data_IF_644437043209
#
_entry.id   IF_644437043209
#
_cell.length_a   1.000
_cell.length_b   1.000
_cell.length_c   1.000
_cell.angle_alpha   90.00
_cell.angle_beta   90.00
_cell.angle_gamma   90.00
#
_symmetry.space_group_name_H-M   'P 1'
#
loop_
_entity.id
_entity.type
_entity.pdbx_description
1 polymer ?
#
# COMPACT_ATOMS: atom_id res chain seq x y z
N UNK A 1 69.02 32.77 9.44
CA UNK A 1 69.17 33.90 10.68
C UNK A 1 68.05 34.40 10.42
N UNK A 2 66.99 34.65 11.65
CA UNK A 2 67.12 34.39 12.96
C UNK A 2 65.49 34.13 13.30
N UNK A 3 64.89 33.02 14.02
CA UNK A 3 64.02 32.85 15.64
C UNK A 3 63.22 33.62 15.43
N UNK A 4 61.94 32.62 15.57
CA UNK A 4 60.79 32.51 17.30
C UNK A 4 60.69 33.69 17.92
N UNK A 5 59.19 33.41 17.88
CA UNK A 5 58.60 34.01 19.32
C UNK A 5 57.43 33.12 19.27
N UNK A 6 57.42 32.12 20.98
CA UNK A 6 56.30 31.17 20.89
C UNK A 6 55.23 31.69 21.52
N UNK A 7 54.16 30.84 21.62
CA UNK A 7 53.22 31.11 22.79
C UNK A 7 53.51 29.53 24.09
N UNK A 8 53.73 29.98 25.49
CA UNK A 8 53.69 29.07 26.10
C UNK A 8 51.99 29.12 26.62
N UNK A 9 51.57 28.05 27.64
CA UNK A 9 52.05 26.99 27.84
C UNK A 9 51.50 26.10 28.33
N UNK A 10 51.75 24.67 28.73
CA UNK A 10 51.09 23.68 29.07
C UNK A 10 50.64 23.46 30.67
N UNK A 11 48.92 23.02 30.89
CA UNK A 11 48.91 22.07 31.93
C UNK A 11 47.76 21.18 31.95
N UNK A 12 48.62 20.11 31.51
CA UNK A 12 47.95 18.76 31.94
C UNK A 12 47.19 18.26 33.41
N UNK A 13 46.06 17.76 32.74
CA UNK A 13 44.80 16.92 33.76
C UNK A 13 44.85 15.72 33.08
N UNK A 14 45.51 14.49 33.39
CA UNK A 14 45.24 13.14 33.17
C UNK A 14 43.91 12.56 33.49
N UNK A 15 42.85 12.03 33.32
CA UNK A 15 41.91 11.28 33.64
C UNK A 15 40.84 10.41 32.78
N UNK A 16 40.94 9.49 32.84
CA UNK A 16 39.51 8.36 32.24
C UNK A 16 39.42 8.55 30.94
N UNK A 17 39.82 7.46 30.09
CA UNK A 17 38.84 7.03 29.08
C UNK A 17 37.74 5.93 30.10
N UNK A 18 36.60 6.64 29.05
CA UNK A 18 35.22 6.15 28.97
C UNK A 18 34.73 6.47 27.65
N UNK A 19 34.87 5.41 27.08
CA UNK A 19 34.20 5.00 25.71
C UNK A 19 32.40 5.20 25.55
N UNK A 20 31.84 5.97 26.17
CA UNK A 20 30.30 5.65 25.86
C UNK A 20 29.91 5.58 24.39
N UNK A 21 30.59 3.51 24.19
CA UNK A 21 29.32 3.47 23.03
C UNK A 21 28.18 3.93 23.04
N UNK A 22 27.31 5.07 22.96
CA UNK A 22 26.04 5.59 22.63
C UNK A 22 25.76 4.15 21.80
N UNK A 23 25.37 3.02 21.94
CA UNK A 23 24.17 2.47 21.37
C UNK A 23 22.55 2.87 21.23
N UNK A 24 23.07 3.97 20.01
CA UNK A 24 21.64 4.46 19.52
C UNK A 24 21.35 3.25 18.80
N UNK A 25 20.36 2.67 18.79
CA UNK A 25 18.87 2.31 18.45
C UNK A 25 18.44 3.36 17.79
N UNK A 26 18.79 3.20 16.39
CA UNK A 26 18.04 3.97 15.71
C UNK A 26 16.74 3.16 15.07
N UNK A 27 15.81 3.87 15.94
CA UNK A 27 14.51 3.24 16.03
C UNK A 27 14.61 4.19 14.51
N UNK A 28 14.08 3.07 13.74
CA UNK A 28 13.96 3.94 12.12
C UNK A 28 12.71 4.04 12.06
N UNK A 29 12.92 5.56 12.10
CA UNK A 29 11.85 6.38 12.15
C UNK A 29 10.53 5.84 10.97
N UNK A 30 9.68 5.25 10.96
CA UNK A 30 8.87 5.27 10.14
C UNK A 30 9.06 6.26 9.30
N UNK A 31 8.79 5.89 7.90
CA UNK A 31 8.96 7.52 6.66
C UNK A 31 7.51 7.93 6.38
N UNK A 32 7.63 9.21 7.07
CA UNK A 32 6.38 10.10 6.92
C UNK A 32 6.65 10.92 6.26
N UNK A 33 5.71 10.41 5.19
CA UNK A 33 6.12 12.03 4.32
C UNK A 33 4.32 12.53 4.20
N UNK A 34 4.29 13.80 3.65
CA UNK A 34 3.17 14.49 3.80
C UNK A 34 1.86 13.99 2.54
N UNK A 35 0.77 13.98 2.45
CA UNK A 35 0.14 13.95 1.38
C UNK A 35 -0.17 14.92 0.70
N UNK A 36 -0.50 14.69 -0.75
CA UNK A 36 -0.25 16.11 -1.94
C UNK A 36 -1.39 15.97 -2.04
N UNK A 37 -1.73 17.85 -2.43
CA UNK A 37 -3.29 18.01 -2.85
C UNK A 37 -4.30 17.14 -3.05
N UNK A 38 -4.24 16.27 -4.40
CA UNK A 38 -4.99 15.37 -4.79
C UNK A 38 -5.30 14.19 -3.59
N UNK A 39 -3.86 13.55 -3.25
CA UNK A 39 -4.36 12.54 -2.47
C UNK A 39 -5.28 12.96 -1.21
N UNK A 40 -5.00 13.63 -0.57
CA UNK A 40 -6.16 14.83 0.11
C UNK A 40 -7.26 14.42 -0.29
N UNK A 41 -7.73 15.56 -1.94
CA UNK A 41 -9.04 15.52 -2.13
C UNK A 41 -9.53 14.16 -2.13
N UNK A 42 -8.92 13.08 -2.72
CA UNK A 42 -9.53 11.56 -2.91
C UNK A 42 -10.07 11.21 -1.83
N UNK A 43 -10.03 11.50 -0.50
CA UNK A 43 -9.76 10.94 0.99
C UNK A 43 -11.19 11.89 1.63
N UNK A 44 -11.64 13.13 0.92
CA UNK A 44 -12.69 13.77 1.59
C UNK A 44 -14.12 12.85 1.47
N UNK A 45 -14.51 13.10 2.72
CA UNK A 45 -15.98 11.94 2.87
C UNK A 45 -16.71 11.51 1.96
N UNK A 46 -16.96 12.46 0.62
CA UNK A 46 -17.93 11.96 -0.34
C UNK A 46 -16.60 11.91 -1.61
N UNK A 47 -15.82 11.48 -1.78
CA UNK A 47 -14.55 11.38 -2.73
C UNK A 47 -14.05 9.62 -2.35
N UNK A 48 -15.46 8.62 -2.81
CA UNK A 48 -14.50 7.04 -2.88
C UNK A 48 -14.22 6.82 -4.45
N UNK A 49 -12.64 7.24 -5.16
CA UNK A 49 -12.32 7.13 -6.09
C UNK A 49 -11.17 6.44 -6.62
N UNK A 50 -11.71 5.02 -7.02
CA UNK A 50 -11.16 3.64 -7.32
C UNK A 50 -10.71 3.68 -9.02
N UNK A 51 -9.28 3.08 -9.03
CA UNK A 51 -8.75 2.31 -10.13
C UNK A 51 -9.32 1.10 -10.29
N UNK A 52 -10.17 0.35 -11.42
CA UNK A 52 -10.23 -0.85 -11.29
C UNK A 52 -9.69 -1.34 -12.36
N UNK A 53 -8.65 -2.39 -12.23
CA UNK A 53 -8.01 -3.32 -13.42
C UNK A 53 -8.26 -4.58 -13.66
N UNK A 54 -8.81 -4.98 -14.67
CA UNK A 54 -9.57 -6.44 -14.70
C UNK A 54 -8.61 -7.08 -15.82
N UNK A 55 -8.29 -8.26 -15.11
CA UNK A 55 -6.87 -9.26 -15.82
C UNK A 55 -7.71 -10.32 -16.24
N UNK A 56 -8.05 -10.96 -17.11
CA UNK A 56 -8.27 -12.07 -17.82
C UNK A 56 -6.79 -12.96 -18.37
N UNK A 57 -7.12 -14.61 -17.45
CA UNK A 57 -6.10 -15.33 -17.35
C UNK A 57 -6.99 -16.40 -18.53
N UNK A 58 -5.74 -16.99 -19.37
CA UNK A 58 -6.21 -18.21 -20.17
C UNK A 58 -5.94 -19.80 -18.64
N UNK A 59 -6.16 -19.87 -17.96
CA UNK A 59 -6.11 -20.49 -16.92
C UNK A 59 -6.70 -20.39 -15.76
N UNK A 60 -7.10 -21.12 -15.19
CA UNK A 60 -7.02 -20.70 -13.19
C UNK A 60 -5.98 -20.16 -12.77
N UNK A 61 -6.62 -19.23 -11.82
CA UNK A 61 -5.46 -18.48 -11.42
C UNK A 61 -4.99 -19.21 -10.05
N UNK A 62 -3.27 -19.61 -9.82
CA UNK A 62 -3.23 -20.01 -8.40
C UNK A 62 -2.75 -18.58 -7.38
N UNK A 63 -3.47 -18.72 -6.59
CA UNK A 63 -3.85 -17.96 -5.18
C UNK A 63 -2.40 -17.57 -4.79
N UNK A 64 -1.43 -18.89 -4.39
CA UNK A 64 -0.26 -19.13 -3.78
C UNK A 64 0.76 -18.48 -4.58
N UNK A 65 0.76 -18.57 -5.77
CA UNK A 65 1.82 -17.83 -6.70
C UNK A 65 1.20 -16.35 -6.59
N UNK A 66 0.23 -15.90 -6.98
CA UNK A 66 -0.31 -14.20 -6.69
C UNK A 66 0.56 -13.94 -5.16
N UNK A 67 0.05 -14.59 -4.14
CA UNK A 67 0.72 -13.84 -2.98
C UNK A 67 2.03 -13.86 -2.77
N UNK A 68 2.89 -14.92 -3.64
CA UNK A 68 4.71 -15.12 -3.65
C UNK A 68 4.56 -13.70 -4.73
N UNK A 69 4.18 -13.27 -5.88
CA UNK A 69 4.13 -12.57 -6.48
C UNK A 69 4.35 -11.30 -5.58
N UNK A 70 2.89 -10.83 -4.66
CA UNK A 70 2.75 -9.58 -4.24
C UNK A 70 3.61 -9.19 -3.19
N UNK A 71 4.31 -10.51 -2.35
CA UNK A 71 5.24 -10.57 -1.63
C UNK A 71 6.75 -9.85 -1.68
N UNK A 72 7.11 -10.18 -3.24
CA UNK A 72 8.41 -10.11 -4.22
C UNK A 72 8.14 -8.38 -4.77
N UNK A 73 6.91 -8.22 -5.06
CA UNK A 73 6.78 -6.87 -5.70
C UNK A 73 5.71 -5.57 -5.25
N UNK A 74 4.57 -5.98 -4.97
CA UNK A 74 3.51 -4.69 -4.33
C UNK A 74 3.46 -4.65 -2.99
N UNK A 75 4.40 -5.52 -2.10
CA UNK A 75 4.05 -5.30 -0.78
C UNK A 75 5.56 -4.86 -0.15
N UNK A 76 6.43 -4.63 -1.27
CA UNK A 76 7.86 -4.16 -0.98
C UNK A 76 7.67 -2.41 -1.57
N UNK A 77 6.94 -2.00 -2.52
CA UNK A 77 6.47 -0.96 -3.33
C UNK A 77 6.65 0.57 -2.33
N UNK A 78 7.18 1.19 -2.32
CA UNK A 78 6.98 2.64 -1.24
C UNK A 78 5.23 2.72 -1.36
N UNK A 79 5.11 2.74 -2.44
CA UNK A 79 3.65 3.43 -2.34
C UNK A 79 2.18 2.37 -1.73
N UNK A 80 2.99 1.25 -1.72
CA UNK A 80 1.77 0.07 -1.58
C UNK A 80 2.29 -0.54 -0.27
N UNK A 81 2.79 -0.04 0.09
CA UNK A 81 3.05 -0.69 1.86
C UNK A 81 2.82 1.00 2.31
N UNK A 82 1.99 1.63 2.39
CA UNK A 82 2.10 2.71 2.96
C UNK A 82 0.34 3.28 3.95
N UNK A 83 -0.27 3.70 4.81
CA UNK A 83 -1.30 3.60 4.83
C UNK A 83 -1.17 5.49 4.95
N UNK A 84 -2.48 6.03 5.18
CA UNK A 84 -2.88 7.81 5.67
C UNK A 84 -3.17 7.18 6.71
N UNK A 85 -2.55 8.34 7.80
CA UNK A 85 -2.94 8.88 8.97
C UNK A 85 -3.83 9.77 9.13
N UNK A 86 -4.73 10.05 9.05
CA UNK A 86 -5.09 11.84 9.27
C UNK A 86 -5.18 12.24 10.78
N UNK A 87 -5.01 13.87 11.23
CA UNK A 87 -5.10 14.07 12.05
C UNK A 87 -6.40 13.44 13.20
N UNK A 88 -7.17 13.35 12.22
CA UNK A 88 -9.13 13.21 13.05
C UNK A 88 -8.97 11.37 13.61
N UNK A 89 -8.27 10.86 12.70
CA UNK A 89 -7.74 9.31 13.34
C UNK A 89 -7.00 8.92 14.41
N UNK A 90 -6.18 10.49 14.91
CA UNK A 90 -4.95 10.06 16.10
C UNK A 90 -6.04 11.27 16.95
N UNK A 91 -6.53 10.58 18.17
CA UNK A 91 -6.82 11.08 19.14
C UNK A 91 -5.22 11.79 20.29
N UNK A 92 -3.93 12.01 19.23
CA UNK A 92 -3.24 12.36 19.91
C UNK A 92 -3.06 13.97 20.05
N UNK A 93 -3.63 14.51 21.14
CA UNK A 93 -3.41 15.48 21.18
C UNK A 93 -1.91 16.10 21.70
N UNK A 94 -1.06 15.13 21.69
CA UNK A 94 0.61 15.33 21.64
C UNK A 94 1.08 15.98 20.09
N UNK A 95 0.53 15.63 18.79
CA UNK A 95 0.47 15.73 17.74
C UNK A 95 0.43 17.04 16.95
N UNK A 96 -0.43 18.07 17.74
CA UNK A 96 -0.01 19.53 17.48
C UNK A 96 -0.98 19.87 16.40
N UNK A 97 -1.95 19.34 15.74
CA UNK A 97 -2.52 19.52 14.08
C UNK A 97 -1.79 19.20 13.04
N UNK A 98 -1.10 18.07 13.29
CA UNK A 98 -0.22 17.86 12.34
C UNK A 98 -0.85 17.49 10.85
N UNK A 99 -0.84 17.59 9.96
CA UNK A 99 -1.26 17.72 8.51
C UNK A 99 -1.09 16.16 8.43
N UNK A 100 -2.28 15.51 7.53
CA UNK A 100 -2.39 14.34 7.16
C UNK A 100 -1.49 13.64 6.37
N UNK A 101 -0.85 12.19 6.82
CA UNK A 101 0.53 11.93 5.97
C UNK A 101 0.45 10.58 5.68
N UNK A 102 1.50 10.30 4.96
CA UNK A 102 1.23 8.45 4.49
C UNK A 102 2.11 7.99 5.87
N UNK A 103 2.30 6.98 5.77
CA UNK A 103 3.16 6.15 6.91
C UNK A 103 2.93 5.06 6.57
N UNK A 104 4.88 4.16 6.20
CA UNK A 104 4.71 3.00 5.97
C UNK A 104 4.65 1.90 7.12
N UNK A 105 4.26 0.83 6.43
CA UNK A 105 3.67 -0.35 7.20
C UNK A 105 3.69 -1.74 6.61
N UNK A 106 4.13 -2.49 7.20
CA UNK A 106 4.33 -4.07 6.64
C UNK A 106 3.08 -4.48 6.63
N UNK A 107 3.39 -5.34 5.27
CA UNK A 107 1.44 -6.06 4.41
C UNK A 107 1.68 -7.07 5.18
N UNK A 108 0.20 -7.18 5.32
CA UNK A 108 -0.14 -8.05 5.28
C UNK A 108 -0.85 -9.09 4.05
N UNK A 109 -0.31 -9.65 3.52
CA UNK A 109 -0.66 -10.21 1.95
C UNK A 109 -2.32 -10.79 1.72
N UNK A 110 -2.38 -11.16 2.61
CA UNK A 110 -3.47 -12.15 3.04
C UNK A 110 -5.00 -11.23 3.10
N UNK A 111 -4.77 -9.90 4.02
CA UNK A 111 -5.97 -9.60 4.07
C UNK A 111 -5.64 -8.25 2.38
N UNK A 112 -4.93 -8.53 2.06
CA UNK A 112 -5.50 -7.78 0.08
C UNK A 112 -5.85 -9.07 -0.51
N UNK A 113 -6.07 -10.21 -0.09
CA UNK A 113 -6.61 -10.96 -1.84
C UNK A 113 -8.07 -11.27 -0.92
N UNK A 114 -8.91 -11.03 -1.96
CA UNK A 114 -10.11 -11.64 -1.66
C UNK A 114 -10.79 -12.58 -3.01
N UNK A 115 -10.77 -13.72 -2.08
CA UNK A 115 -11.79 -15.26 -2.92
C UNK A 115 -13.04 -14.62 -2.66
N UNK A 116 -13.65 -14.20 -3.55
CA UNK A 116 -15.52 -14.23 -3.40
C UNK A 116 -15.76 -16.05 -3.43
N UNK A 117 -16.99 -16.17 -2.63
CA UNK A 117 -17.79 -17.41 -3.35
C UNK A 117 -18.70 -16.98 -3.96
N UNK A 118 -18.43 -17.63 -5.16
CA UNK A 118 -19.08 -16.80 -6.65
C UNK A 118 -19.30 -18.09 -7.40
N UNK A 119 -20.26 -18.27 -7.66
CA UNK A 119 -20.73 -19.35 -9.03
C UNK A 119 -21.90 -19.15 -9.94
N UNK A 120 -21.69 -18.97 -10.96
CA UNK A 120 -22.29 -18.72 -11.62
C UNK A 120 -23.28 -19.60 -11.92
N UNK A 121 -24.63 -18.99 -11.89
CA UNK A 121 -26.10 -19.85 -11.73
C UNK A 121 -26.30 -20.91 -13.28
N UNK A 122 -25.86 -21.83 -13.24
CA UNK A 122 -26.36 -23.16 -14.23
C UNK A 122 -28.02 -23.71 -14.43
N UNK A 123 -28.89 -22.72 -14.14
CA UNK A 123 -30.12 -23.13 -14.01
C UNK A 123 -30.65 -22.82 -15.70
N UNK A 124 -30.17 -23.97 -16.53
CA UNK A 124 -31.19 -24.22 -17.38
C UNK A 124 -30.63 -23.43 -18.81
N UNK A 125 -29.88 -22.49 -18.97
CA UNK A 125 -29.63 -21.36 -19.70
C UNK A 125 -28.12 -21.47 -20.09
N UNK A 126 -27.89 -20.60 -20.50
CA UNK A 126 -26.05 -20.25 -21.25
C UNK A 126 -25.17 -19.50 -20.27
N UNK A 127 -24.67 -20.76 -20.02
CA UNK A 127 -23.57 -20.51 -18.31
C UNK A 127 -22.99 -19.38 -18.16
N UNK A 128 -22.45 -18.85 -19.63
CA UNK A 128 -21.32 -18.32 -19.83
C UNK A 128 -21.84 -16.85 -19.93
N UNK A 129 -23.33 -16.34 -20.43
CA UNK A 129 -23.84 -15.02 -20.18
C UNK A 129 -24.23 -15.17 -18.51
N UNK A 130 -24.13 -15.73 -17.97
CA UNK A 130 -24.64 -15.55 -16.22
C UNK A 130 -23.13 -15.26 -15.79
N UNK A 131 -22.35 -16.18 -15.73
CA UNK A 131 -20.65 -15.70 -15.66
C UNK A 131 -20.26 -14.74 -15.65
N UNK A 132 -20.82 -14.25 -17.10
CA UNK A 132 -20.39 -12.64 -17.80
C UNK A 132 -21.01 -11.27 -16.76
N UNK A 133 -22.51 -11.47 -16.48
CA UNK A 133 -23.33 -10.82 -15.80
C UNK A 133 -22.56 -10.87 -14.47
N UNK A 134 -22.70 -12.26 -13.90
CA UNK A 134 -21.79 -12.03 -12.73
C UNK A 134 -20.72 -11.17 -12.16
N UNK A 135 -20.01 -11.55 -13.49
CA UNK A 135 -18.26 -10.50 -13.20
C UNK A 135 -18.79 -9.22 -12.72
N UNK A 136 -19.43 -8.98 -13.75
CA UNK A 136 -19.68 -7.24 -14.22
C UNK A 136 -20.73 -6.46 -12.94
N UNK A 137 -21.38 -7.50 -12.15
CA UNK A 137 -22.39 -7.04 -11.11
C UNK A 137 -21.08 -6.92 -9.75
N UNK A 138 -20.30 -8.19 -9.89
CA UNK A 138 -19.10 -7.96 -8.98
C UNK A 138 -18.49 -6.77 -8.57
N UNK A 139 -17.65 -6.29 -10.48
CA UNK A 139 -16.79 -5.00 -10.30
C UNK A 139 -18.08 -4.01 -9.93
N UNK A 140 -19.18 -3.98 -10.51
CA UNK A 140 -19.92 -2.85 -10.12
C UNK A 140 -19.67 -2.63 -9.16
N UNK A 141 -20.33 -3.71 -8.27
CA UNK A 141 -20.26 -3.38 -6.69
C UNK A 141 -19.08 -3.22 -6.08
N UNK A 142 -17.81 -3.95 -6.07
CA UNK A 142 -16.82 -2.96 -5.95
C UNK A 142 -16.54 -1.69 -6.57
N UNK A 143 -17.16 -1.22 -7.40
CA UNK A 143 -17.15 0.63 -7.91
C UNK A 143 -17.73 0.96 -6.49
N UNK A 144 -18.71 0.86 -6.06
CA UNK A 144 -19.72 1.39 -4.70
C UNK A 144 -19.16 1.51 -3.62
N UNK A 145 -18.35 0.34 -3.00
CA UNK A 145 -18.39 0.07 -1.59
C UNK A 145 -17.02 0.83 -1.23
N UNK A 146 -16.54 0.87 -0.17
CA UNK A 146 -15.42 1.59 0.31
C UNK A 146 -14.53 0.31 0.55
N UNK A 147 -12.81 1.36 1.05
CA UNK A 147 -12.07 0.69 1.27
C UNK A 147 -11.76 0.69 2.86
N UNK A 148 -10.79 -0.30 3.40
CA UNK A 148 -11.11 -0.14 4.91
C UNK A 148 -9.10 0.58 4.75
N UNK A 149 -9.43 1.85 5.58
CA UNK A 149 -8.33 2.63 5.62
C UNK A 149 -7.14 2.43 6.83
N UNK A 150 -7.24 1.20 7.94
CA UNK A 150 -6.53 1.00 8.20
C UNK A 150 -5.32 0.35 7.83
N UNK A 151 -5.10 -0.20 6.49
CA UNK A 151 -4.43 -1.09 5.28
C UNK A 151 -4.02 -0.45 4.34
N UNK A 152 -3.34 -0.63 3.40
CA UNK A 152 -2.89 0.38 2.10
C UNK A 152 -4.25 0.12 1.12
N UNK A 153 -4.60 0.76 0.68
CA UNK A 153 -5.46 0.80 0.01
C UNK A 153 -5.63 0.24 -1.34
N UNK A 154 -5.19 -1.10 -1.49
CA UNK A 154 -5.48 -1.77 -2.81
C UNK A 154 -5.59 -3.00 -2.27
N UNK A 155 -6.74 -3.94 -3.19
CA UNK A 155 -6.90 -5.16 -3.06
C UNK A 155 -7.26 -6.40 -4.13
N UNK A 156 -6.88 -7.54 -4.33
CA UNK A 156 -6.92 -8.42 -5.56
C UNK A 156 -8.13 -9.02 -5.10
N UNK A 157 -8.83 -9.32 -6.24
CA UNK A 157 -10.50 -10.46 -6.21
C UNK A 157 -9.49 -11.37 -7.29
N UNK A 158 -9.97 -12.37 -6.90
CA UNK A 158 -9.56 -13.59 -7.84
C UNK A 158 -11.08 -14.30 -7.98
N UNK A 159 -11.54 -14.27 -9.23
CA UNK A 159 -12.32 -15.07 -9.59
C UNK A 159 -12.12 -16.51 -10.47
N UNK A 160 -12.26 -17.26 -10.16
CA UNK A 160 -11.69 -18.50 -10.70
C UNK A 160 -13.13 -19.61 -11.19
N UNK A 161 -13.49 -18.75 -11.69
CA UNK A 161 -14.48 -19.30 -12.78
C UNK A 161 -14.25 -18.97 -14.37
N UNK A 162 -14.93 -19.62 -15.30
CA UNK A 162 -14.48 -19.15 -16.71
C UNK A 162 -16.02 -18.26 -16.94
N UNK A 163 -15.33 -16.89 -18.19
CA UNK A 163 -16.31 -16.23 -18.53
C UNK A 163 -16.43 -16.39 -20.13
N UNK A 164 -16.95 -16.11 -20.85
CA UNK A 164 -16.71 -15.77 -22.50
C UNK A 164 -15.22 -15.21 -23.18
N UNK A 165 -14.74 -14.33 -22.05
CA UNK A 165 -13.06 -14.51 -22.09
C UNK A 165 -12.44 -14.81 -21.78
N UNK A 166 -12.66 -15.51 -20.72
CA UNK A 166 -11.30 -16.01 -19.86
C UNK A 166 -11.72 -16.84 -19.03
N UNK A 167 -10.70 -17.70 -18.46
CA UNK A 167 -10.60 -19.34 -18.21
C UNK A 167 -10.53 -18.50 -16.51
N UNK A 168 -10.08 -17.58 -16.11
CA UNK A 168 -10.18 -17.11 -14.44
C UNK A 168 -10.07 -15.63 -14.90
N UNK A 169 -10.45 -14.54 -13.60
CA UNK A 169 -10.04 -13.32 -13.51
C UNK A 169 -9.99 -12.94 -12.50
N UNK A 170 -8.63 -12.14 -12.27
CA UNK A 170 -8.53 -10.86 -11.42
C UNK A 170 -8.82 -9.66 -11.83
N UNK A 171 -9.48 -9.45 -10.17
CA UNK A 171 -9.59 -8.00 -10.18
C UNK A 171 -8.46 -6.79 -9.43
N UNK A 172 -7.79 -6.11 -9.92
CA UNK A 172 -7.12 -5.19 -8.71
C UNK A 172 -7.87 -3.99 -8.66
N UNK A 173 -7.96 -3.70 -7.91
CA UNK A 173 -8.46 -2.47 -7.10
C UNK A 173 -7.56 -1.68 -6.47
N UNK A 174 -7.81 -0.54 -6.73
CA UNK A 174 -6.59 0.28 -5.55
C UNK A 174 -7.26 1.86 -5.74
N UNK A 175 -7.40 2.44 -4.38
CA UNK A 175 -7.68 4.04 -4.63
C UNK A 175 -6.99 5.09 -5.07
N UNK A 176 -7.55 5.89 -6.02
CA UNK A 176 -7.06 6.58 -6.97
C UNK A 176 -5.70 7.36 -5.87
N UNK A 177 -5.80 7.71 -4.50
CA UNK A 177 -4.69 8.57 -3.96
C UNK A 177 -3.17 8.01 -4.08
N UNK A 178 -2.95 6.70 -4.52
CA UNK A 178 -1.74 5.68 -4.77
C UNK A 178 -1.52 6.41 -5.75
N UNK A 179 -2.06 6.71 -6.96
CA UNK A 179 -1.58 6.98 -8.19
C UNK A 179 -2.76 6.85 -9.70
N UNK A 180 -2.36 7.16 -10.40
CA UNK A 180 -2.88 7.29 -11.94
C UNK A 180 -2.99 5.88 -12.47
N UNK A 181 -3.78 5.73 -13.24
CA UNK A 181 -3.97 4.85 -13.92
C UNK A 181 -2.71 4.41 -15.12
N UNK A 182 -1.66 5.14 -15.46
CA UNK A 182 -0.26 5.05 -16.24
C UNK A 182 0.62 4.77 -15.29
N UNK A 183 1.06 5.13 -14.17
CA UNK A 183 1.47 4.46 -12.74
C UNK A 183 0.96 3.28 -11.97
N UNK A 184 0.30 2.99 -12.80
CA UNK A 184 -0.36 1.60 -12.17
C UNK A 184 -0.04 0.61 -13.21
N UNK A 185 -0.13 0.80 -14.24
CA UNK A 185 0.26 0.05 -15.91
C UNK A 185 1.54 0.02 -15.62
N UNK A 186 2.69 0.53 -15.57
CA UNK A 186 3.99 0.56 -15.32
C UNK A 186 4.18 -0.36 -14.35
N UNK A 187 3.46 -0.93 -13.44
CA UNK A 187 4.06 -2.05 -12.17
C UNK A 187 3.42 -3.02 -12.45
N UNK A 188 2.24 -2.96 -12.92
CA UNK A 188 1.86 -4.48 -13.81
C UNK A 188 2.83 -4.63 -14.57
#
# INVERSE_FOLDING_TARGET
>A
MELRRRPAGIRTGRGGIEEEESGGRRREGREEEPMSPAARLFHAPHFNCHIIAIIGSGKEIDVDAIKAGIRATLARHPRFCSIQVSAELVLDSRLGGKKARWVRTEVEVEKHLVIPDLHPDDEGGDTTAAADRLLEDYVASLCRSTMDASRPLWEFHILNFPTSEAAAVAVFRVHHSLGDGASLMSLL
#
